data_IF_333166810115
#
_entry.id   IF_333166810115
#
_cell.length_a   1.000
_cell.length_b   1.000
_cell.length_c   1.000
_cell.angle_alpha   90.00
_cell.angle_beta   90.00
_cell.angle_gamma   90.00
#
_symmetry.space_group_name_H-M   'P 1'
#
loop_
_entity.id
_entity.type
_entity.pdbx_description
1 polymer ?
#
# COMPACT_ATOMS: atom_id res chain seq x y z
N UNK A 1 37.26 2.16 -0.72
CA UNK A 1 36.04 1.56 0.10
C UNK A 1 34.87 1.91 -0.47
N UNK A 2 33.99 0.11 0.05
CA UNK A 2 32.97 -0.07 -0.55
C UNK A 2 31.52 0.87 0.25
N UNK A 3 31.09 1.51 -1.00
CA UNK A 3 29.84 2.09 0.28
C UNK A 3 28.59 1.30 -0.54
N UNK A 4 28.24 0.07 0.15
CA UNK A 4 26.43 -0.07 0.07
C UNK A 4 25.50 0.98 -0.54
N UNK A 5 25.24 1.10 -1.67
CA UNK A 5 23.36 1.76 -1.59
C UNK A 5 22.53 1.10 -1.50
N UNK A 6 21.95 1.29 -0.46
CA UNK A 6 20.42 0.53 -0.55
C UNK A 6 19.60 2.15 -0.81
N UNK A 7 18.88 1.28 -1.89
CA UNK A 7 17.48 1.75 -2.35
C UNK A 7 16.13 1.66 -1.82
N UNK A 8 15.67 2.80 -1.71
CA UNK A 8 14.12 2.80 -1.08
C UNK A 8 13.62 3.15 -2.63
N UNK A 9 12.50 2.24 -2.21
CA UNK A 9 11.41 2.67 -2.94
C UNK A 9 10.21 3.09 -2.69
N UNK A 10 8.89 3.47 -3.49
CA UNK A 10 7.26 3.30 -2.69
C UNK A 10 6.46 2.38 -2.75
N UNK A 11 7.10 2.07 -1.42
CA UNK A 11 5.95 0.15 -1.32
C UNK A 11 5.22 0.33 -0.59
N UNK A 12 4.04 -0.68 -0.83
CA UNK A 12 2.69 -0.58 -0.13
C UNK A 12 2.91 -1.78 0.68
N UNK A 13 1.68 -2.03 1.90
CA UNK A 13 1.27 -3.48 2.14
C UNK A 13 0.01 -3.26 2.72
N UNK A 14 -1.11 -4.25 2.70
CA UNK A 14 -2.33 -4.30 3.26
C UNK A 14 -1.57 -5.01 4.41
N UNK A 15 -1.78 -5.12 5.68
CA UNK A 15 -1.30 -6.04 6.85
C UNK A 15 -1.77 -5.31 8.26
N UNK A 16 -2.19 -6.38 9.23
CA UNK A 16 -3.44 -6.23 10.36
C UNK A 16 -3.35 -8.13 10.70
N UNK A 17 -3.96 -7.34 11.68
CA UNK A 17 -4.30 -8.51 12.47
C UNK A 17 -5.36 -9.58 12.04
N UNK A 18 -4.40 -11.14 11.81
CA UNK A 18 -5.62 -12.40 11.34
C UNK A 18 -6.58 -12.91 11.84
N UNK A 19 -7.06 -12.15 12.90
CA UNK A 19 -8.20 -12.24 13.39
C UNK A 19 -9.38 -11.66 13.63
N UNK A 20 -8.97 -10.57 13.42
CA UNK A 20 -10.35 -9.65 12.91
C UNK A 20 -10.30 -9.24 11.25
N UNK A 21 -9.17 -9.63 10.25
CA UNK A 21 -9.34 -9.51 8.99
C UNK A 21 -9.01 -8.05 8.67
N UNK A 22 -8.48 -7.17 9.55
CA UNK A 22 -8.90 -5.60 9.36
C UNK A 22 -7.56 -5.30 8.96
N UNK A 23 -7.22 -4.95 7.54
CA UNK A 23 -5.83 -4.59 7.34
C UNK A 23 -5.66 -2.73 6.84
N UNK A 24 -4.74 -2.49 7.43
CA UNK A 24 -3.76 -1.20 7.18
C UNK A 24 -3.44 -0.76 5.79
N UNK A 25 -3.67 -0.06 5.61
CA UNK A 25 -2.84 0.11 4.10
C UNK A 25 -0.97 0.98 4.71
N UNK A 26 -0.35 0.63 4.71
CA UNK A 26 0.92 0.34 4.96
C UNK A 26 2.09 1.67 3.77
N UNK A 27 2.08 2.72 4.03
CA UNK A 27 3.01 3.27 2.38
C UNK A 27 4.25 3.60 3.16
N UNK A 28 5.13 3.66 2.48
CA UNK A 28 6.46 4.23 3.24
C UNK A 28 7.61 4.03 1.69
N UNK A 29 8.46 4.46 2.07
CA UNK A 29 9.72 4.66 0.88
C UNK A 29 10.89 3.68 1.73
N UNK A 30 10.72 2.45 1.56
CA UNK A 30 11.28 1.50 2.02
C UNK A 30 12.58 0.35 1.01
N UNK A 31 13.30 0.15 1.53
CA UNK A 31 13.60 -1.32 0.97
C UNK A 31 13.07 -2.43 0.56
N UNK A 32 12.75 -2.83 1.38
CA UNK A 32 11.51 -4.27 1.45
C UNK A 32 10.55 -3.81 2.18
N UNK A 33 9.35 -4.81 1.21
CA UNK A 33 8.01 -4.42 1.90
C UNK A 33 7.86 -5.22 3.31
N UNK A 34 8.53 -5.59 3.67
CA UNK A 34 8.36 -6.44 5.21
C UNK A 34 9.05 -5.04 6.31
N UNK A 35 9.87 -4.48 5.56
CA UNK A 35 10.21 -3.03 6.38
C UNK A 35 8.71 -2.37 7.25
N UNK A 36 7.59 -2.29 6.26
CA UNK A 36 6.17 -1.31 6.25
C UNK A 36 5.59 -2.44 7.66
N UNK A 37 5.80 -3.51 7.83
CA UNK A 37 4.82 -4.25 8.59
C UNK A 37 5.44 -4.11 10.05
N UNK A 38 4.32 -4.02 11.06
CA UNK A 38 4.34 -3.80 12.40
C UNK A 38 4.06 -4.79 13.29
N UNK A 39 5.19 -5.58 14.61
CA UNK A 39 5.30 -6.58 14.60
C UNK A 39 4.55 -7.73 13.99
N UNK A 40 3.74 -8.22 14.43
CA UNK A 40 3.14 -10.38 13.70
C UNK A 40 2.26 -9.84 13.35
N UNK A 41 1.99 -8.58 12.49
CA UNK A 41 1.11 -8.37 11.31
C UNK A 41 1.10 -9.00 10.14
N UNK A 42 -0.44 -9.77 10.10
CA UNK A 42 -0.36 -10.34 9.09
C UNK A 42 -0.42 -9.75 7.47
N UNK A 43 0.51 -9.72 6.47
CA UNK A 43 0.40 -9.03 5.17
C UNK A 43 -0.51 -10.10 4.29
N UNK A 44 -1.87 -9.25 3.75
CA UNK A 44 -2.44 -9.51 2.45
C UNK A 44 -1.83 -9.07 0.99
N UNK A 45 -0.60 -9.24 0.92
CA UNK A 45 -0.25 -8.05 -0.60
C UNK A 45 0.23 -7.20 -0.37
N UNK A 46 1.09 -6.62 -1.39
CA UNK A 46 1.65 -5.17 -1.81
C UNK A 46 2.11 -4.89 -2.66
N UNK A 47 2.43 -3.94 -3.22
CA UNK A 47 2.99 -3.47 -4.36
C UNK A 47 4.00 -2.32 -4.19
N UNK A 48 3.33 -1.61 -5.38
CA UNK A 48 4.09 -0.03 -5.05
C UNK A 48 3.33 1.16 -5.41
N UNK A 49 3.57 2.53 -4.88
CA UNK A 49 2.74 3.53 -4.87
C UNK A 49 3.19 4.60 -5.54
N UNK A 50 2.40 5.62 -6.17
CA UNK A 50 2.22 6.51 -6.90
C UNK A 50 1.38 8.16 -6.18
N UNK A 51 1.90 9.16 -6.08
CA UNK A 51 1.02 10.16 -5.39
C UNK A 51 1.24 11.24 -5.95
N UNK A 52 -0.01 11.83 -6.08
CA UNK A 52 0.08 13.01 -7.10
C UNK A 52 -0.68 14.27 -5.98
N UNK A 53 -0.60 15.32 -5.57
CA UNK A 53 -0.76 15.93 -4.52
C UNK A 53 -1.95 17.16 -4.94
N UNK A 54 -1.27 17.62 -6.14
CA UNK A 54 -2.18 18.73 -6.84
C UNK A 54 -3.55 17.78 -7.71
N UNK A 55 -3.40 16.63 -7.99
CA UNK A 55 -4.69 15.57 -8.08
C UNK A 55 -5.14 14.87 -7.25
N UNK A 56 -4.76 14.93 -5.85
CA UNK A 56 -5.00 14.12 -4.78
C UNK A 56 -5.12 12.67 -5.23
N UNK A 57 -4.52 12.37 -6.12
CA UNK A 57 -4.69 10.57 -6.26
C UNK A 57 -3.28 10.02 -5.65
N UNK A 58 -3.62 8.75 -5.36
CA UNK A 58 -2.55 7.63 -4.96
C UNK A 58 -3.30 6.36 -6.03
N UNK A 59 -2.14 6.12 -6.58
CA UNK A 59 -2.23 4.95 -7.80
C UNK A 59 -1.18 3.88 -6.94
N UNK A 60 -1.96 2.73 -6.29
CA UNK A 60 -1.39 1.51 -6.03
C UNK A 60 -1.09 0.41 -7.49
N UNK A 61 0.05 0.17 -7.58
CA UNK A 61 0.22 -0.68 -8.97
C UNK A 61 1.08 -1.76 -8.25
N UNK A 62 1.25 -2.73 -8.97
CA UNK A 62 2.29 -4.24 -8.83
C UNK A 62 1.71 -4.98 -8.09
N UNK A 63 2.81 -6.02 -7.64
CA UNK A 63 2.67 -6.85 -6.84
C UNK A 63 4.00 -7.12 -5.94
N UNK A 64 3.75 -6.97 -4.33
CA UNK A 64 5.43 -7.66 -4.14
C UNK A 64 5.73 -8.73 -4.38
N UNK A 65 7.20 -9.19 -4.58
CA UNK A 65 7.59 -10.53 -4.65
C UNK A 65 7.66 -11.15 -3.08
N UNK A 66 7.81 -10.31 -2.04
CA UNK A 66 8.07 -11.30 -1.20
C UNK A 66 6.14 -11.84 -0.59
N UNK A 67 5.13 -10.96 -0.80
CA UNK A 67 4.00 -11.15 -0.52
C UNK A 67 3.38 -11.33 -1.52
N UNK A 68 3.23 -11.33 -2.09
CA UNK A 68 2.43 -10.98 -3.49
C UNK A 68 1.06 -9.91 -3.93
N UNK A 69 0.34 -9.95 -4.72
CA UNK A 69 -0.77 -9.12 -5.18
C UNK A 69 -1.52 -8.43 -4.10
N UNK A 70 -2.08 -7.33 -3.80
CA UNK A 70 -2.35 -7.12 -2.71
C UNK A 70 -4.06 -7.58 -2.96
N UNK A 71 -4.56 -7.93 -1.65
CA UNK A 71 -5.95 -8.76 -1.70
C UNK A 71 -6.79 -7.08 -0.46
N UNK A 72 -7.44 -6.82 -1.40
CA UNK A 72 -8.34 -5.03 -1.38
C UNK A 72 -9.37 -5.38 -0.20
N UNK A 73 -9.83 -6.63 -0.41
CA UNK A 73 -11.14 -7.13 0.85
C UNK A 73 -10.25 -6.77 1.90
N UNK A 74 -9.67 -7.06 2.30
CA UNK A 74 -8.52 -6.59 3.65
C UNK A 74 -8.37 -5.01 3.64
N UNK A 75 -8.42 -4.42 3.02
CA UNK A 75 -8.27 -3.11 3.37
C UNK A 75 -9.35 -2.06 4.10
N UNK A 76 -8.94 -1.91 5.56
CA UNK A 76 -10.34 -1.52 6.24
C UNK A 76 -9.60 0.03 6.87
N UNK A 77 -8.57 -0.07 7.41
CA UNK A 77 -7.89 1.11 7.96
C UNK A 77 -6.97 2.13 7.12
N UNK A 78 -7.31 3.22 6.72
CA UNK A 78 -6.28 4.15 6.03
C UNK A 78 -5.97 5.57 7.03
N UNK A 79 -4.49 6.39 6.80
CA UNK A 79 -4.56 7.36 7.42
C UNK A 79 -5.61 8.16 7.01
N UNK A 80 -6.28 8.77 8.29
CA UNK A 80 -6.93 9.90 7.96
C UNK A 80 -6.40 10.98 7.13
N UNK A 81 -5.28 11.46 7.30
CA UNK A 81 -4.85 12.82 6.47
C UNK A 81 -4.76 12.33 4.69
N UNK A 82 -4.81 11.07 4.51
CA UNK A 82 -5.27 10.61 2.84
C UNK A 82 -6.77 10.73 2.70
N UNK A 83 -7.56 11.20 3.62
CA UNK A 83 -9.02 10.89 3.19
C UNK A 83 -9.67 11.41 2.04
N UNK A 84 -9.13 12.29 1.75
CA UNK A 84 -9.48 13.29 0.31
C UNK A 84 -8.53 12.83 -0.49
N UNK A 85 -7.71 11.99 -0.63
CA UNK A 85 -7.05 11.45 -1.76
C UNK A 85 -8.32 10.28 -2.91
N UNK A 86 -8.18 9.71 -3.90
CA UNK A 86 -9.00 8.84 -4.58
C UNK A 86 -7.87 8.29 -4.72
N UNK A 87 -7.79 6.77 -4.47
CA UNK A 87 -7.43 5.74 -4.50
C UNK A 87 -7.81 4.57 -5.59
N UNK A 88 -6.89 4.68 -6.72
CA UNK A 88 -6.69 3.90 -8.01
C UNK A 88 -5.63 2.87 -7.67
N UNK A 89 -5.99 1.53 -8.35
CA UNK A 89 -5.11 0.04 -8.37
C UNK A 89 -5.10 0.06 -10.18
N UNK A 90 -3.99 -0.22 -10.17
CA UNK A 90 -3.91 -0.88 -11.78
C UNK A 90 -2.47 -1.60 -11.66
N UNK A 91 -2.47 -3.09 -12.65
CA UNK A 91 -1.33 -4.19 -12.03
C UNK A 91 0.00 -3.22 -12.75
N UNK A 92 -0.11 -2.20 -13.88
CA UNK A 92 0.84 -1.88 -14.14
C UNK A 92 0.98 -0.16 -14.37
N UNK A 93 2.05 1.01 -13.71
CA UNK A 93 1.46 2.42 -13.75
C UNK A 93 1.81 2.33 -15.32
N UNK A 94 1.03 3.88 -15.38
CA UNK A 94 0.31 4.18 -17.03
C UNK A 94 -0.64 3.88 -17.28
N UNK A 95 -1.13 2.39 -17.23
CA UNK A 95 -2.13 1.94 -17.66
C UNK A 95 -3.27 2.85 -16.47
N UNK A 96 -5.02 2.60 -17.36
CA UNK A 96 -5.80 2.92 -16.66
C UNK A 96 -6.34 1.95 -16.00
N UNK A 97 -6.68 2.52 -14.58
CA UNK A 97 -6.81 1.54 -13.11
C UNK A 97 -7.83 2.01 -13.36
N UNK A 98 -8.54 1.32 -11.61
CA UNK A 98 -9.87 1.25 -11.62
C UNK A 98 -9.48 2.50 -10.00
N UNK A 99 -10.92 3.12 -9.81
CA UNK A 99 -10.99 3.49 -8.03
C UNK A 99 -11.40 2.51 -7.53
N UNK A 100 -10.70 2.78 -6.03
CA UNK A 100 -10.97 1.98 -5.25
C UNK A 100 -12.24 2.36 -4.38
N UNK A 101 -12.99 1.20 -4.28
CA UNK A 101 -14.13 1.22 -3.40
C UNK A 101 -13.57 1.60 -1.63
N UNK A 102 -14.15 2.62 -1.34
CA UNK A 102 -13.34 2.98 0.18
C UNK A 102 -14.50 3.07 1.01
N UNK A 103 -16.08 2.59 0.20
CA UNK A 103 -16.64 3.34 1.64
C UNK A 103 -17.09 2.34 2.79
N UNK A 104 -16.27 1.40 2.83
CA UNK A 104 -16.27 0.18 4.49
C UNK A 104 -14.75 1.03 5.13
N UNK A 105 -14.02 1.76 4.56
CA UNK A 105 -12.66 1.86 5.44
C UNK A 105 -12.95 3.08 6.69
N UNK A 106 -12.27 2.58 7.71
CA UNK A 106 -12.08 3.22 8.44
C UNK A 106 -10.92 4.19 8.23
N UNK A 107 -10.87 5.25 8.42
CA UNK A 107 -9.86 6.41 8.45
C UNK A 107 -9.94 7.40 10.07
N UNK A 108 -8.43 6.53 10.03
CA UNK A 108 -7.89 6.98 11.47
C UNK A 108 -6.58 7.96 11.56
#
# INVERSE_FOLDING_TARGET
MLYLRVSMHPKYIIAGNPITGKGYLRMGMVVNHEDLRVGYEKVWGGGWWDRDDEKKTITLYGSSCDFGSADFRHLKLIDRELEDYTFIFTPILHLPGNVLDLSDVEWI
#
